data_IF_140633228039
#
_entry.id   IF_140633228039
#
_cell.length_a   1.000
_cell.length_b   1.000
_cell.length_c   1.000
_cell.angle_alpha   90.00
_cell.angle_beta   90.00
_cell.angle_gamma   90.00
#
_symmetry.space_group_name_H-M   'P 1'
#
loop_
_entity.id
_entity.type
_entity.pdbx_description
1 polymer ?
#
# COMPACT_ATOMS: atom_id res chain seq x y z
N UNK A 1 -42.79 50.53 -13.58
CA UNK A 1 -42.77 49.37 -14.52
C UNK A 1 -41.42 48.52 -13.75
N UNK A 2 -42.15 47.47 -13.64
CA UNK A 2 -41.27 46.34 -12.85
C UNK A 2 -40.82 45.26 -13.64
N UNK A 3 -39.96 44.73 -14.46
CA UNK A 3 -39.87 43.84 -15.19
C UNK A 3 -39.50 42.55 -14.32
N UNK A 4 -39.89 42.02 -13.97
CA UNK A 4 -39.64 40.06 -13.29
C UNK A 4 -39.13 39.56 -14.44
N UNK A 5 -37.90 38.85 -13.95
CA UNK A 5 -36.90 37.80 -14.77
C UNK A 5 -37.32 37.23 -14.06
N UNK A 6 -37.98 35.69 -14.99
CA UNK A 6 -38.33 34.63 -14.29
C UNK A 6 -37.22 33.91 -14.64
N UNK A 7 -36.16 33.44 -13.58
CA UNK A 7 -34.83 32.77 -13.71
C UNK A 7 -35.39 30.96 -13.86
N UNK A 8 -35.74 30.40 -14.82
CA UNK A 8 -36.25 29.11 -15.13
C UNK A 8 -34.97 28.26 -14.85
N UNK A 9 -34.96 27.60 -13.55
CA UNK A 9 -34.02 26.48 -13.25
C UNK A 9 -34.31 25.41 -14.54
N UNK A 10 -33.26 25.30 -15.08
CA UNK A 10 -32.96 24.10 -16.44
C UNK A 10 -32.55 22.70 -15.14
N UNK A 11 -33.49 22.14 -14.54
CA UNK A 11 -32.46 20.52 -13.56
C UNK A 11 -31.87 20.20 -15.00
N UNK A 12 -30.72 20.19 -14.58
CA UNK A 12 -29.90 19.15 -15.58
C UNK A 12 -30.20 17.69 -15.33
N UNK A 13 -30.11 16.75 -16.56
CA UNK A 13 -30.57 15.59 -16.27
C UNK A 13 -29.80 15.06 -14.84
N UNK A 14 -30.25 14.01 -13.94
CA UNK A 14 -30.16 13.38 -13.24
C UNK A 14 -29.44 12.02 -13.96
N UNK A 15 -27.75 12.10 -13.04
CA UNK A 15 -26.62 11.28 -13.24
C UNK A 15 -27.03 9.79 -12.83
N UNK A 16 -28.16 9.54 -13.27
CA UNK A 16 -29.35 8.06 -12.84
C UNK A 16 -29.36 7.28 -14.59
N UNK A 17 -28.31 7.02 -15.08
CA UNK A 17 -28.12 6.18 -15.89
C UNK A 17 -26.59 5.45 -16.38
N UNK A 18 -26.10 4.72 -15.28
CA UNK A 18 -25.26 3.76 -15.22
C UNK A 18 -25.65 2.61 -16.08
N UNK A 19 -25.19 2.78 -17.66
CA UNK A 19 -25.53 0.89 -17.93
C UNK A 19 -25.14 0.01 -16.94
N UNK A 20 -25.91 -0.78 -16.97
CA UNK A 20 -25.71 -2.24 -16.16
C UNK A 20 -24.48 -2.72 -17.34
N UNK A 21 -23.28 -2.58 -16.21
CA UNK A 21 -21.99 -3.72 -16.86
C UNK A 21 -22.56 -5.03 -17.23
N UNK A 22 -22.28 -5.64 -18.71
CA UNK A 22 -22.53 -6.96 -19.19
C UNK A 22 -21.88 -8.17 -17.85
N UNK A 23 -22.69 -8.81 -16.98
CA UNK A 23 -22.24 -9.46 -16.40
C UNK A 23 -21.38 -10.90 -17.53
N UNK A 24 -20.14 -11.13 -17.70
CA UNK A 24 -19.81 -12.05 -17.92
C UNK A 24 -19.77 -13.52 -17.16
N UNK A 25 -20.90 -14.19 -18.08
CA UNK A 25 -20.38 -15.68 -17.00
C UNK A 25 -18.93 -16.45 -17.44
N UNK A 26 -18.80 -16.80 -16.20
CA UNK A 26 -17.18 -17.68 -16.31
C UNK A 26 -17.79 -19.11 -17.32
N UNK A 27 -17.30 -18.96 -18.17
CA UNK A 27 -17.19 -20.60 -18.72
C UNK A 27 -16.05 -21.23 -18.41
N UNK A 28 -16.19 -22.13 -17.72
CA UNK A 28 -15.44 -23.53 -16.94
C UNK A 28 -14.88 -23.93 -18.08
N UNK A 29 -13.43 -24.01 -18.26
CA UNK A 29 -12.98 -25.12 -18.86
C UNK A 29 -10.95 -25.04 -18.78
N UNK A 30 -10.78 -25.21 -17.95
CA UNK A 30 -9.31 -25.77 -17.72
C UNK A 30 -8.19 -26.30 -18.24
N UNK A 31 -7.73 -25.93 -19.92
CA UNK A 31 -6.64 -26.52 -19.92
C UNK A 31 -5.80 -24.76 -19.92
N UNK A 32 -4.54 -25.43 -19.79
CA UNK A 32 -2.74 -24.73 -19.99
C UNK A 32 -2.93 -23.55 -20.58
N UNK A 33 -4.25 -22.88 -20.59
CA UNK A 33 -3.70 -21.31 -21.69
C UNK A 33 -2.85 -20.93 -21.23
N UNK A 34 -2.51 -20.05 -22.01
CA UNK A 34 -1.95 -18.64 -21.70
C UNK A 34 -2.45 -17.53 -21.15
N UNK A 35 -2.04 -16.59 -20.18
CA UNK A 35 -2.95 -16.36 -19.43
C UNK A 35 -3.55 -14.90 -20.31
N UNK A 36 -4.95 -15.12 -20.65
CA UNK A 36 -5.35 -13.73 -21.68
C UNK A 36 -4.99 -12.48 -20.66
N UNK A 37 -4.21 -11.98 -20.07
CA UNK A 37 -4.22 -10.94 -19.60
C UNK A 37 -3.01 -10.20 -20.31
N UNK A 38 -3.09 -9.05 -19.62
CA UNK A 38 -1.64 -8.09 -20.19
C UNK A 38 -1.18 -7.01 -19.49
N UNK A 39 -0.26 -7.01 -18.93
CA UNK A 39 0.65 -6.52 -17.94
C UNK A 39 1.35 -5.16 -18.29
N UNK A 40 0.52 -3.83 -17.81
CA UNK A 40 1.25 -2.72 -18.01
C UNK A 40 2.38 -1.83 -17.33
N UNK A 41 3.38 -1.45 -17.36
CA UNK A 41 4.10 -1.15 -16.44
C UNK A 41 4.32 0.58 -16.52
N UNK A 42 3.73 0.96 -15.47
CA UNK A 42 3.61 2.09 -15.25
C UNK A 42 5.30 2.91 -14.79
N UNK A 43 5.66 4.59 -14.69
CA UNK A 43 7.21 4.71 -14.71
C UNK A 43 6.90 4.64 -12.87
N UNK A 44 6.76 4.43 -12.37
CA UNK A 44 6.71 4.95 -10.90
C UNK A 44 7.12 3.63 -10.01
N UNK A 45 7.27 2.36 -10.56
CA UNK A 45 7.96 0.95 -10.20
C UNK A 45 8.15 0.21 -11.57
N UNK A 46 8.74 0.51 -12.49
CA UNK A 46 8.90 -0.78 -13.41
C UNK A 46 9.55 -2.03 -12.90
N UNK A 47 10.64 -2.08 -11.96
CA UNK A 47 11.66 -2.70 -11.80
C UNK A 47 10.20 -3.92 -11.20
N UNK A 48 9.31 -3.47 -10.35
CA UNK A 48 8.54 -4.39 -9.58
C UNK A 48 7.82 -4.80 -10.54
N UNK A 49 6.92 -4.12 -11.64
CA UNK A 49 6.64 -4.94 -12.75
C UNK A 49 7.31 -5.97 -13.71
N UNK A 50 8.53 -5.86 -13.88
CA UNK A 50 9.12 -6.95 -14.42
C UNK A 50 9.51 -7.72 -13.82
N UNK A 51 9.97 -7.71 -12.21
CA UNK A 51 9.55 -9.17 -11.51
C UNK A 51 8.52 -9.42 -11.56
N UNK A 52 7.26 -9.17 -11.24
CA UNK A 52 6.15 -9.42 -11.51
C UNK A 52 5.73 -10.46 -12.88
N UNK A 53 5.88 -9.95 -14.29
CA UNK A 53 5.91 -10.53 -15.34
C UNK A 53 7.26 -11.85 -15.32
N UNK A 54 8.14 -11.54 -14.53
CA UNK A 54 8.87 -12.61 -14.83
C UNK A 54 8.41 -13.80 -13.63
N UNK A 55 8.00 -13.61 -12.94
CA UNK A 55 7.00 -14.72 -12.28
C UNK A 55 5.77 -15.44 -12.80
N UNK A 56 5.12 -14.68 -13.49
CA UNK A 56 3.96 -15.14 -14.09
C UNK A 56 4.37 -15.24 -15.76
N UNK A 57 5.45 -15.80 -15.81
CA UNK A 57 6.17 -16.20 -17.48
C UNK A 57 5.29 -15.35 -18.69
N UNK A 58 5.51 -13.73 -18.75
CA UNK A 58 5.23 -13.19 -19.71
C UNK A 58 5.79 -11.59 -19.66
N UNK A 59 5.74 -11.42 -20.65
CA UNK A 59 6.27 -10.15 -21.06
C UNK A 59 5.31 -9.05 -20.67
N UNK A 60 6.19 -7.81 -20.30
CA UNK A 60 5.33 -6.62 -19.72
C UNK A 60 5.22 -5.75 -21.21
N UNK A 61 3.64 -5.21 -21.65
CA UNK A 61 3.18 -4.48 -22.66
C UNK A 61 4.15 -3.89 -23.17
N UNK A 62 4.18 -4.24 -24.17
CA UNK A 62 4.55 -3.08 -25.18
C UNK A 62 4.26 -1.07 -24.86
N UNK A 63 4.59 -0.67 -24.38
CA UNK A 63 4.11 0.94 -23.80
C UNK A 63 5.17 1.82 -23.92
N UNK A 64 5.00 2.98 -24.68
CA UNK A 64 5.97 3.89 -24.21
C UNK A 64 5.56 4.92 -23.64
N UNK A 65 5.66 5.44 -22.63
CA UNK A 65 5.57 6.40 -21.53
C UNK A 65 6.93 7.38 -21.70
N UNK A 66 6.23 8.93 -21.99
CA UNK A 66 6.89 10.11 -21.89
C UNK A 66 6.58 10.94 -21.42
N UNK A 67 7.30 12.21 -21.58
CA UNK A 67 7.13 13.88 -21.43
C UNK A 67 7.13 14.44 -22.15
N UNK A 68 5.92 15.74 -22.55
CA UNK A 68 6.42 16.47 -23.43
C UNK A 68 7.12 17.89 -22.93
N UNK A 69 7.47 18.64 -23.43
CA UNK A 69 8.66 19.53 -23.27
C UNK A 69 7.84 20.46 -21.89
N UNK A 70 6.23 20.90 -21.71
CA UNK A 70 5.18 21.44 -21.04
C UNK A 70 5.61 20.66 -19.84
N UNK A 71 5.33 19.26 -19.68
CA UNK A 71 5.33 17.82 -18.54
C UNK A 71 4.35 17.62 -18.93
N UNK A 72 3.75 17.29 -19.47
CA UNK A 72 2.34 16.56 -19.84
C UNK A 72 2.97 15.44 -20.08
N UNK A 73 2.04 14.39 -19.89
CA UNK A 73 2.30 12.65 -20.10
C UNK A 73 1.89 12.18 -21.05
N UNK A 74 3.07 11.85 -22.25
CA UNK A 74 2.52 10.79 -23.66
C UNK A 74 2.36 9.38 -23.58
N UNK A 75 1.79 8.70 -24.06
CA UNK A 75 1.92 7.51 -23.42
C UNK A 75 1.19 6.32 -25.08
N UNK A 76 2.02 6.14 -25.49
CA UNK A 76 1.49 5.48 -26.60
C UNK A 76 1.50 3.85 -26.42
N UNK A 77 0.81 2.86 -26.69
CA UNK A 77 0.47 1.90 -26.58
C UNK A 77 0.39 0.92 -27.98
N UNK A 78 1.43 -0.24 -27.84
CA UNK A 78 1.62 -0.75 -29.54
C UNK A 78 0.73 -2.39 -29.55
N UNK A 79 0.09 -2.83 -27.97
CA UNK A 79 0.00 -4.03 -28.00
C UNK A 79 -1.89 -3.79 -28.23
N UNK A 80 -2.58 -5.00 -28.35
CA UNK A 80 -4.13 -5.29 -28.60
C UNK A 80 -4.66 -5.42 -27.10
N UNK A 81 -5.55 -4.57 -26.58
CA UNK A 81 -5.94 -4.83 -25.43
C UNK A 81 -7.30 -5.69 -25.42
N UNK A 82 -7.74 -5.71 -26.62
CA UNK A 82 -9.26 -5.38 -26.83
C UNK A 82 -9.75 -7.18 -26.04
N UNK A 83 -10.88 -7.09 -25.00
CA UNK A 83 -11.16 -8.29 -25.00
C UNK A 83 -10.43 -8.96 -23.15
N UNK A 84 -9.12 -8.21 -23.56
CA UNK A 84 -8.20 -8.83 -22.68
C UNK A 84 -8.06 -8.16 -21.06
N UNK A 85 -7.89 -8.64 -19.79
CA UNK A 85 -8.05 -8.51 -18.32
C UNK A 85 -6.43 -7.43 -18.39
N UNK A 86 -6.79 -6.29 -18.06
CA UNK A 86 -5.26 -5.48 -18.40
C UNK A 86 -5.09 -5.17 -16.47
N UNK A 87 -3.69 -5.28 -16.55
CA UNK A 87 -3.10 -5.19 -15.40
C UNK A 87 -2.05 -3.91 -15.43
N UNK A 88 -2.57 -3.05 -14.56
CA UNK A 88 -1.36 -1.96 -14.77
C UNK A 88 -1.02 -1.73 -13.29
N UNK A 89 0.64 -1.70 -13.30
CA UNK A 89 1.34 -1.67 -12.12
C UNK A 89 2.13 -0.57 -11.53
N UNK A 90 1.38 0.33 -10.91
CA UNK A 90 2.42 1.90 -11.14
C UNK A 90 2.20 2.00 -9.43
N UNK A 91 3.00 2.49 -8.75
CA UNK A 91 2.97 2.90 -7.71
C UNK A 91 3.14 4.32 -7.66
N UNK A 92 2.28 5.30 -6.90
CA UNK A 92 2.06 6.37 -6.83
C UNK A 92 2.82 7.51 -5.65
N UNK A 93 4.24 6.96 -5.72
CA UNK A 93 5.31 7.96 -4.90
C UNK A 93 5.74 9.12 -5.52
N UNK A 94 6.87 9.80 -5.35
CA UNK A 94 6.95 10.88 -5.65
C UNK A 94 7.77 10.73 -7.17
N UNK A 95 7.77 11.57 -8.05
CA UNK A 95 6.49 12.70 -8.47
C UNK A 95 5.06 12.69 -8.48
N UNK A 96 4.31 12.44 -7.59
CA UNK A 96 3.33 12.26 -6.88
C UNK A 96 1.72 12.04 -7.87
N UNK A 97 1.66 13.51 -8.25
CA UNK A 97 1.14 14.04 -9.39
C UNK A 97 1.22 13.61 -10.79
N UNK A 98 2.30 13.15 -11.13
CA UNK A 98 2.58 12.96 -12.55
C UNK A 98 2.00 11.53 -12.64
N UNK A 99 2.46 10.38 -11.46
CA UNK A 99 2.47 9.21 -11.52
C UNK A 99 0.82 8.74 -11.24
N UNK A 100 0.35 10.05 -10.56
CA UNK A 100 -1.30 9.66 -10.57
C UNK A 100 -1.65 10.25 -11.86
N UNK A 101 -1.21 10.93 -11.76
CA UNK A 101 -1.86 11.31 -13.81
C UNK A 101 -1.48 10.17 -14.87
N UNK A 102 -0.54 9.54 -15.05
CA UNK A 102 -0.12 8.79 -15.54
C UNK A 102 -0.76 7.41 -15.58
N UNK A 103 -1.05 7.21 -13.96
CA UNK A 103 -2.29 5.96 -13.48
C UNK A 103 -3.57 6.01 -14.26
N UNK A 104 -3.91 7.37 -14.51
CA UNK A 104 -5.33 7.90 -14.96
C UNK A 104 -5.13 7.79 -16.35
N UNK A 105 -4.55 8.19 -16.96
CA UNK A 105 -4.51 8.06 -18.34
C UNK A 105 -4.75 6.34 -19.21
N UNK A 106 -3.49 5.97 -18.61
CA UNK A 106 -3.09 4.48 -18.50
C UNK A 106 -4.63 3.72 -18.24
N UNK A 107 -5.42 3.46 -17.43
CA UNK A 107 -6.53 3.54 -17.36
C UNK A 107 -7.80 3.83 -18.47
N UNK A 108 -7.91 5.15 -18.76
CA UNK A 108 -8.68 5.52 -19.97
C UNK A 108 -8.45 5.13 -21.25
N UNK A 109 -6.87 4.76 -21.36
CA UNK A 109 -6.56 4.14 -22.21
C UNK A 109 -7.00 2.92 -22.77
N UNK A 110 -6.72 1.86 -21.87
CA UNK A 110 -6.87 0.38 -21.59
C UNK A 110 -8.38 0.31 -21.95
N UNK A 111 -9.66 1.36 -21.34
CA UNK A 111 -11.04 1.08 -21.69
C UNK A 111 -11.39 1.81 -23.42
N UNK A 112 -10.63 2.47 -23.84
CA UNK A 112 -10.30 3.07 -24.75
C UNK A 112 -10.54 2.06 -26.08
N UNK A 113 -9.25 1.28 -25.64
CA UNK A 113 -8.59 -0.21 -26.45
C UNK A 113 -9.25 -1.20 -26.23
N UNK A 114 -10.61 -1.49 -25.34
CA UNK A 114 -11.38 -2.33 -25.80
C UNK A 114 -10.84 -3.46 -24.59
N UNK A 115 -10.56 -2.99 -23.80
CA UNK A 115 -9.87 -4.18 -22.39
C UNK A 115 -10.98 -4.78 -21.85
N UNK A 116 -11.37 -6.13 -21.12
CA UNK A 116 -12.46 -6.44 -20.70
C UNK A 116 -12.79 -6.44 -19.60
N UNK A 117 -11.09 -6.12 -18.41
CA UNK A 117 -11.31 -5.62 -17.16
C UNK A 117 -10.30 -4.72 -16.99
N UNK A 118 -10.00 -3.57 -15.81
CA UNK A 118 -8.80 -2.82 -15.74
C UNK A 118 -8.84 -3.11 -14.42
N UNK A 119 -7.65 -3.58 -14.17
CA UNK A 119 -6.88 -3.68 -12.94
C UNK A 119 -6.16 -2.98 -12.33
N UNK A 120 -5.81 -2.14 -11.46
CA UNK A 120 -5.10 -1.22 -10.72
C UNK A 120 -4.13 -1.60 -9.64
N UNK A 121 -3.37 -2.35 -9.56
CA UNK A 121 -2.03 -2.59 -9.02
C UNK A 121 -0.81 -1.67 -8.50
N UNK A 122 -1.74 -0.79 -7.67
CA UNK A 122 -0.87 0.19 -7.10
C UNK A 122 -0.27 -0.09 -5.84
N UNK A 123 0.95 -0.36 -5.68
CA UNK A 123 1.68 -0.79 -4.44
C UNK A 123 1.75 -0.16 -3.32
N UNK A 124 1.67 0.68 -4.23
CA UNK A 124 2.49 2.47 -3.11
C UNK A 124 0.93 3.43 -3.39
N UNK A 125 -0.09 3.84 -3.11
CA UNK A 125 -1.11 5.09 -3.02
C UNK A 125 -0.79 6.22 -2.30
N UNK A 126 -1.06 7.18 -3.14
CA UNK A 126 -0.14 8.70 -2.36
C UNK A 126 -1.45 9.21 -1.74
N UNK A 127 -1.24 10.58 -1.51
CA UNK A 127 -2.66 11.30 -0.89
C UNK A 127 -3.23 10.98 0.46
N UNK A 128 -2.37 10.25 0.98
CA UNK A 128 -2.74 9.64 2.43
C UNK A 128 -2.45 10.19 3.23
N UNK A 129 -2.18 11.37 3.32
CA UNK A 129 -1.91 12.99 4.45
C UNK A 129 -3.33 13.50 4.78
N UNK A 130 -4.26 13.45 3.66
CA UNK A 130 -5.49 14.20 3.60
C UNK A 130 -6.12 12.87 4.78
N UNK A 131 -6.21 13.35 6.16
CA UNK A 131 -7.20 12.40 7.12
C UNK A 131 -8.48 13.07 7.56
N UNK A 132 -9.62 11.74 7.02
CA UNK A 132 -10.54 11.93 6.90
C UNK A 132 -11.24 13.10 8.82
N UNK A 133 -11.44 13.88 8.29
CA UNK A 133 -12.18 15.02 9.86
C UNK A 133 -11.03 15.53 10.78
N UNK A 134 -9.75 15.78 10.57
CA UNK A 134 -9.10 16.73 11.01
C UNK A 134 -8.89 18.34 10.30
N UNK A 135 -10.52 18.36 10.45
CA UNK A 135 -11.04 19.95 10.75
C UNK A 135 -10.71 20.85 12.02
N UNK A 136 -10.45 21.85 12.51
CA UNK A 136 -10.28 22.23 13.68
C UNK A 136 -11.01 22.56 14.71
N UNK A 137 -11.92 21.73 15.76
CA UNK A 137 -13.18 21.82 16.28
C UNK A 137 -12.73 22.98 16.67
N UNK A 138 -13.44 24.26 16.46
CA UNK A 138 -14.10 24.78 17.14
C UNK A 138 -15.40 24.98 17.23
N UNK A 139 -16.03 24.76 18.64
CA UNK A 139 -17.22 24.26 19.29
C UNK A 139 -18.15 24.64 18.71
N UNK A 140 -18.26 24.99 17.22
CA UNK A 140 -19.84 25.50 17.17
C UNK A 140 -19.47 25.55 15.48
N UNK A 141 -18.44 25.08 14.40
CA UNK A 141 -18.49 24.60 12.93
C UNK A 141 -19.11 23.51 12.73
N UNK A 142 -20.35 23.56 11.57
CA UNK A 142 -20.32 21.94 11.13
C UNK A 142 -18.79 21.36 10.49
N UNK A 143 -18.20 20.29 10.18
CA UNK A 143 -17.16 19.35 10.00
C UNK A 143 -17.51 18.94 8.45
N UNK A 144 -17.16 19.70 7.75
CA UNK A 144 -16.59 19.32 5.94
C UNK A 144 -15.62 17.35 6.66
N UNK A 145 -16.30 16.82 6.05
CA UNK A 145 -15.46 15.65 5.80
C UNK A 145 -14.58 15.29 4.48
N UNK A 146 -13.67 15.73 4.24
CA UNK A 146 -12.96 15.32 2.57
C UNK A 146 -11.79 14.50 2.64
N UNK A 147 -11.55 13.86 1.71
CA UNK A 147 -10.18 12.80 1.82
C UNK A 147 -9.91 12.76 -0.02
N UNK A 148 -8.65 13.35 -0.26
CA UNK A 148 -8.03 13.63 -1.39
C UNK A 148 -7.95 11.86 -2.22
N UNK A 149 -7.77 11.15 -1.37
CA UNK A 149 -8.07 9.62 -1.64
C UNK A 149 -8.84 9.10 -2.56
N UNK A 150 -10.42 9.24 -1.29
CA UNK A 150 -11.60 9.00 -1.57
C UNK A 150 -11.81 9.96 -3.39
N UNK A 151 -11.38 11.14 -3.47
CA UNK A 151 -11.63 11.70 -5.02
C UNK A 151 -10.19 11.50 -5.51
N UNK A 152 -9.29 10.61 -5.80
CA UNK A 152 -8.77 9.71 -6.83
C UNK A 152 -9.32 8.67 -7.01
N UNK A 153 -9.89 7.60 -5.98
CA UNK A 153 -10.55 6.39 -6.31
C UNK A 153 -11.91 6.94 -7.09
N UNK A 154 -12.83 8.29 -7.00
CA UNK A 154 -13.83 8.42 -7.87
C UNK A 154 -12.80 8.79 -9.06
N UNK A 155 -12.11 9.63 -9.56
CA UNK A 155 -11.72 9.64 -10.67
C UNK A 155 -11.17 8.22 -11.36
N UNK A 156 -10.75 7.53 -10.70
CA UNK A 156 -10.26 6.03 -11.24
C UNK A 156 -11.45 5.31 -11.95
N UNK A 157 -12.48 5.27 -11.13
CA UNK A 157 -13.94 4.79 -11.24
C UNK A 157 -14.50 5.32 -13.09
N UNK A 158 -14.30 6.38 -12.70
CA UNK A 158 -14.87 7.52 -14.20
C UNK A 158 -13.66 6.99 -15.23
N UNK A 159 -12.38 7.03 -15.23
CA UNK A 159 -12.32 6.93 -16.06
C UNK A 159 -12.37 4.77 -16.86
N UNK A 160 -12.97 4.21 -16.03
CA UNK A 160 -12.94 2.86 -15.94
C UNK A 160 -12.63 1.85 -15.42
N UNK A 161 -11.74 2.07 -14.17
CA UNK A 161 -10.95 1.11 -13.41
C UNK A 161 -12.20 0.25 -12.66
N UNK A 162 -11.74 -0.86 -12.32
CA UNK A 162 -12.62 -1.98 -12.02
C UNK A 162 -12.27 -2.70 -10.68
N UNK A 163 -10.98 -2.81 -10.56
CA UNK A 163 -10.45 -3.18 -9.48
C UNK A 163 -9.51 -2.61 -8.81
N UNK A 164 -8.62 -2.30 -7.74
CA UNK A 164 -7.93 -1.96 -7.48
C UNK A 164 -6.84 -3.01 -6.30
N UNK A 165 -5.47 -3.19 -6.64
CA UNK A 165 -4.70 -3.86 -5.65
C UNK A 165 -3.86 -3.36 -5.08
N UNK A 166 -3.69 -2.97 -3.52
CA UNK A 166 -2.45 -2.16 -3.19
C UNK A 166 -1.62 -3.10 -1.99
N UNK A 167 -1.03 -2.76 -1.74
CA UNK A 167 0.18 -3.26 -1.13
C UNK A 167 0.10 -2.12 0.64
N UNK A 168 -0.32 -2.88 1.92
CA UNK A 168 -0.65 -2.69 3.16
C UNK A 168 -1.22 -1.11 3.05
N UNK A 169 -2.51 -1.13 2.49
CA UNK A 169 -3.07 0.90 1.99
C UNK A 169 -3.52 0.93 3.54
N UNK A 170 -2.79 2.46 3.56
CA UNK A 170 -2.08 2.56 4.89
C UNK A 170 -3.75 3.65 5.85
N UNK A 171 -4.70 2.42 6.37
CA UNK A 171 -5.23 3.29 7.38
C UNK A 171 -5.42 1.49 8.79
N UNK A 172 -4.40 2.23 9.95
CA UNK A 172 -4.91 1.52 11.16
C UNK A 172 -5.94 1.58 12.07
N UNK A 173 -7.17 0.95 11.84
CA UNK A 173 -7.87 1.12 12.95
C UNK A 173 -9.47 0.67 12.78
N UNK A 174 -9.87 0.49 11.58
CA UNK A 174 -10.82 -0.29 10.92
C UNK A 174 -11.18 -0.67 10.04
N UNK A 175 -11.47 -2.04 9.79
CA UNK A 175 -11.61 -2.85 8.66
C UNK A 175 -12.26 -2.25 7.64
N UNK A 176 -11.88 -1.20 6.71
CA UNK A 176 -13.04 -0.50 5.76
C UNK A 176 -11.80 -0.02 4.66
N UNK A 177 -11.56 -1.07 4.00
CA UNK A 177 -11.51 -1.14 2.81
C UNK A 177 -12.26 -0.60 1.54
N UNK A 178 -13.39 -0.54 2.08
CA UNK A 178 -14.91 0.50 1.47
C UNK A 178 -14.81 2.16 1.77
N UNK A 179 -13.83 2.35 3.12
CA UNK A 179 -14.06 3.56 3.44
C UNK A 179 -13.06 4.51 2.37
N UNK A 180 -12.33 4.27 1.32
CA UNK A 180 -11.40 5.01 0.45
C UNK A 180 -12.19 4.83 -0.60
N UNK A 181 -13.25 3.96 -1.17
CA UNK A 181 -13.88 3.72 -2.23
C UNK A 181 -15.28 4.49 -2.26
N UNK A 182 -15.99 4.58 -1.27
CA UNK A 182 -17.12 4.72 -1.29
C UNK A 182 -18.11 4.04 -1.88
N UNK A 183 -17.88 2.88 -2.06
CA UNK A 183 -18.47 1.78 -2.34
C UNK A 183 -18.04 1.59 -4.41
N UNK A 184 -17.56 2.37 -4.33
CA UNK A 184 -17.74 2.56 -6.12
C UNK A 184 -16.76 1.54 -7.09
N UNK A 185 -15.39 0.68 -6.40
CA UNK A 185 -14.55 0.11 -7.00
C UNK A 185 -14.11 -1.20 -5.94
N UNK A 186 -14.40 -2.19 -6.17
CA UNK A 186 -13.17 -2.46 -4.99
C UNK A 186 -11.75 -2.31 -5.00
N UNK A 187 -11.51 -2.55 -3.65
CA UNK A 187 -10.27 -2.54 -3.20
C UNK A 187 -9.71 -3.80 -2.60
N UNK A 188 -8.44 -4.41 -2.77
CA UNK A 188 -8.04 -5.91 -2.38
C UNK A 188 -6.51 -5.57 -1.94
N UNK A 189 -6.33 -6.01 -0.70
CA UNK A 189 -5.01 -5.02 -0.01
C UNK A 189 -4.21 -6.26 0.45
N UNK A 190 -3.11 -6.53 0.16
CA UNK A 190 -1.71 -7.51 -0.16
C UNK A 190 -0.88 -6.69 1.56
N UNK A 191 -0.85 -7.86 2.71
CA UNK A 191 -0.58 -7.91 3.57
C UNK A 191 1.02 -7.84 3.76
N UNK A 192 1.88 -7.17 3.95
CA UNK A 192 3.06 -7.52 4.03
C UNK A 192 4.10 -8.40 4.80
N UNK A 193 3.41 -8.32 6.24
CA UNK A 193 3.84 -8.77 7.65
C UNK A 193 4.44 -10.00 7.59
N UNK A 194 4.06 -11.01 6.80
CA UNK A 194 4.15 -12.39 6.69
C UNK A 194 5.38 -12.65 6.04
N UNK A 195 5.59 -11.49 4.94
CA UNK A 195 7.07 -11.88 4.30
C UNK A 195 7.63 -11.11 5.24
N UNK A 196 7.86 -10.13 5.43
CA UNK A 196 8.67 -9.36 6.91
C UNK A 196 9.38 -10.12 7.76
N UNK A 197 7.91 -10.80 8.21
CA UNK A 197 8.19 -12.02 9.20
C UNK A 197 9.12 -13.35 9.09
N UNK A 198 9.34 -13.29 7.66
CA UNK A 198 9.63 -15.02 7.43
C UNK A 198 11.02 -14.18 6.89
N UNK A 199 11.67 -13.00 6.47
CA UNK A 199 12.46 -12.58 5.61
C UNK A 199 13.53 -12.81 7.42
N UNK A 200 12.90 -12.09 8.74
CA UNK A 200 13.74 -11.79 9.91
C UNK A 200 13.49 -13.27 10.28
N UNK A 201 13.23 -14.33 9.94
CA UNK A 201 13.35 -15.75 10.95
C UNK A 201 14.56 -16.72 9.65
N UNK A 202 14.15 -16.08 8.86
CA UNK A 202 15.77 -16.39 8.10
C UNK A 202 16.95 -15.77 8.01
N UNK A 203 16.88 -14.24 8.04
CA UNK A 203 18.36 -13.61 7.93
C UNK A 203 18.72 -13.18 8.61
N UNK A 204 18.12 -13.19 9.74
CA UNK A 204 18.19 -12.92 11.69
C UNK A 204 18.38 -13.06 12.84
N UNK A 205 19.26 -13.61 12.65
CA UNK A 205 20.05 -14.14 14.49
C UNK A 205 19.37 -13.23 15.72
N UNK A 206 17.94 -13.61 16.09
CA UNK A 206 17.66 -12.92 17.09
C UNK A 206 18.10 -13.73 18.32
N UNK A 207 18.42 -12.66 19.25
CA UNK A 207 18.78 -13.11 20.87
C UNK A 207 17.44 -13.55 21.61
N UNK A 208 17.46 -14.70 22.49
CA UNK A 208 16.01 -15.41 22.73
C UNK A 208 15.33 -14.88 23.41
N UNK A 209 15.89 -13.55 24.06
CA UNK A 209 14.56 -12.38 24.49
C UNK A 209 14.36 -10.99 23.30
N UNK A 210 13.12 -11.02 22.79
CA UNK A 210 12.78 -10.10 21.85
C UNK A 210 11.81 -8.96 22.38
N UNK A 211 11.82 -8.07 22.22
CA UNK A 211 10.74 -7.17 22.26
C UNK A 211 9.93 -6.54 20.54
N UNK A 212 8.52 -6.82 20.39
CA UNK A 212 7.94 -6.15 19.21
C UNK A 212 7.41 -4.90 19.78
N UNK A 213 7.94 -3.76 19.09
CA UNK A 213 7.86 -2.69 19.67
C UNK A 213 6.66 -1.83 18.27
N UNK A 214 5.33 -1.42 18.76
CA UNK A 214 4.99 -0.87 18.15
C UNK A 214 5.12 0.92 17.99
N UNK A 215 5.75 1.17 17.02
CA UNK A 215 6.01 2.75 16.70
C UNK A 215 5.11 4.10 17.27
N UNK A 216 3.51 2.99 17.08
CA UNK A 216 2.53 4.20 17.66
C UNK A 216 1.39 3.31 17.89
N UNK A 217 0.21 3.71 18.76
CA UNK A 217 -0.61 3.14 18.99
C UNK A 217 -1.25 2.01 18.07
N UNK A 218 -1.30 2.85 16.94
CA UNK A 218 -1.91 2.51 15.75
C UNK A 218 -1.63 1.11 14.76
N UNK A 219 -0.58 1.07 15.23
CA UNK A 219 0.44 0.00 15.09
C UNK A 219 0.41 -1.26 15.79
N UNK A 220 -0.46 -1.58 16.96
CA UNK A 220 -0.69 -2.55 18.25
C UNK A 220 -0.77 -3.74 17.43
N UNK A 221 -1.91 -3.54 16.86
CA UNK A 221 -2.64 -4.96 16.10
C UNK A 221 -1.29 -5.62 15.41
N UNK A 222 -0.74 -5.01 14.28
CA UNK A 222 0.06 -5.35 13.43
C UNK A 222 1.52 -5.91 14.22
N UNK A 223 1.88 -5.13 15.48
CA UNK A 223 3.04 -5.70 16.38
C UNK A 223 2.68 -7.12 16.89
N UNK A 224 1.39 -7.13 17.28
CA UNK A 224 0.88 -8.38 17.96
C UNK A 224 1.08 -9.87 17.07
N UNK A 225 0.56 -9.37 16.01
CA UNK A 225 1.06 -10.53 14.52
C UNK A 225 2.53 -10.86 14.62
N UNK A 226 3.18 -10.11 14.23
CA UNK A 226 4.78 -10.21 14.97
C UNK A 226 5.26 -10.64 15.85
N UNK A 227 5.04 -10.59 17.21
CA UNK A 227 4.75 -11.05 18.64
C UNK A 227 4.36 -12.51 18.67
N UNK A 228 3.27 -13.14 17.68
CA UNK A 228 2.94 -14.03 17.76
C UNK A 228 3.45 -15.39 17.19
N UNK A 229 3.70 -14.41 15.93
CA UNK A 229 4.58 -15.60 14.95
C UNK A 229 5.83 -15.59 15.17
N UNK A 230 6.89 -14.54 15.65
CA UNK A 230 8.15 -15.03 16.65
C UNK A 230 8.07 -15.88 17.83
N UNK A 231 7.12 -15.69 18.29
CA UNK A 231 7.01 -16.83 19.75
C UNK A 231 7.12 -18.00 19.24
N UNK A 232 6.26 -18.50 18.00
CA UNK A 232 6.58 -19.71 17.52
C UNK A 232 8.06 -20.14 16.71
N UNK A 233 8.96 -19.13 16.70
CA UNK A 233 10.18 -19.34 16.42
C UNK A 233 11.52 -20.21 17.19
N UNK A 234 11.83 -21.31 16.51
CA UNK A 234 12.84 -22.14 17.48
C UNK A 234 14.23 -20.91 18.62
N UNK A 235 14.24 -21.34 19.50
CA UNK A 235 15.91 -20.16 19.63
C UNK A 235 15.12 -19.32 20.47
N UNK A 236 13.60 -18.64 20.44
CA UNK A 236 13.26 -17.58 21.27
C UNK A 236 12.18 -17.82 22.43
N UNK A 237 13.13 -17.68 23.17
CA UNK A 237 12.68 -17.58 24.77
C UNK A 237 11.37 -17.09 24.98
N UNK A 238 11.16 -15.48 24.78
CA UNK A 238 10.11 -14.59 24.96
C UNK A 238 10.04 -13.71 24.02
N UNK A 239 8.90 -13.40 23.68
CA UNK A 239 8.90 -12.27 22.93
C UNK A 239 7.75 -11.19 23.79
N UNK A 240 8.29 -10.21 23.97
CA UNK A 240 7.32 -8.99 24.68
C UNK A 240 7.03 -8.32 23.87
N UNK A 241 5.77 -7.65 23.85
CA UNK A 241 5.15 -6.11 23.18
C UNK A 241 5.44 -4.71 24.03
N UNK A 242 5.85 -3.60 23.19
CA UNK A 242 5.77 -2.49 23.63
C UNK A 242 5.19 -1.45 22.47
N UNK A 243 4.83 -0.10 23.14
CA UNK A 243 4.62 1.03 22.08
C UNK A 243 4.81 1.98 22.30
N UNK A 244 5.22 2.78 21.46
CA UNK A 244 5.31 4.49 21.68
C UNK A 244 4.04 4.93 21.74
N UNK A 245 3.67 5.59 22.56
CA UNK A 245 2.37 6.75 22.61
C UNK A 245 2.83 8.09 22.26
N UNK A 246 2.11 8.55 21.25
CA UNK A 246 2.26 9.98 20.93
C UNK A 246 1.10 10.54 21.97
N UNK A 247 1.92 11.86 22.73
CA UNK A 247 0.96 12.81 23.09
C UNK A 247 0.22 13.57 21.79
N UNK A 248 -1.17 13.20 22.07
CA UNK A 248 -1.81 14.06 21.12
C UNK A 248 -2.01 15.77 21.63
N UNK A 249 -0.91 16.02 20.97
CA UNK A 249 -1.07 17.63 21.54
C UNK A 249 -1.26 18.48 20.09
N UNK A 250 -2.56 19.50 19.84
CA UNK A 250 -3.03 20.22 18.66
C UNK A 250 -2.16 20.53 17.75
N UNK A 251 -2.81 20.11 16.71
CA UNK A 251 -2.86 20.21 15.16
C UNK A 251 -1.36 21.33 14.59
N UNK A 252 -1.20 22.59 15.40
CA UNK A 252 0.21 23.43 15.17
C UNK A 252 1.23 23.37 15.42
N UNK A 253 1.94 22.41 15.92
CA UNK A 253 3.50 21.55 16.13
C UNK A 253 3.39 20.44 15.85
N UNK A 254 4.03 20.74 13.82
CA UNK A 254 5.34 19.74 13.85
C UNK A 254 6.44 19.06 14.50
N UNK A 255 6.54 19.96 15.76
CA UNK A 255 7.63 19.58 16.50
C UNK A 255 7.14 17.73 17.52
N UNK A 256 8.54 17.11 16.85
CA UNK A 256 9.30 16.20 17.70
C UNK A 256 8.48 15.58 18.54
N UNK A 257 7.63 14.81 19.10
CA UNK A 257 6.40 15.16 20.59
C UNK A 257 7.45 13.98 20.83
N UNK A 258 8.06 13.89 22.00
CA UNK A 258 9.09 13.15 22.44
C UNK A 258 7.92 11.39 22.83
N UNK A 259 7.73 10.60 22.25
CA UNK A 259 7.31 9.45 22.20
C UNK A 259 7.35 8.97 23.69
N UNK A 260 6.69 8.36 24.55
CA UNK A 260 6.98 7.64 25.26
C UNK A 260 6.52 6.54 25.20
N UNK A 261 7.87 5.72 25.77
CA UNK A 261 7.70 3.86 25.75
C UNK A 261 6.68 3.46 26.65
N UNK A 262 5.96 2.81 26.70
CA UNK A 262 5.44 1.69 27.35
C UNK A 262 5.86 0.29 26.93
N UNK A 263 5.79 -0.53 28.36
CA UNK A 263 6.54 -1.71 28.29
C UNK A 263 8.47 -1.71 28.01
N UNK A 264 8.51 -2.83 28.46
CA UNK A 264 10.76 -3.34 28.30
C UNK A 264 11.20 -3.51 27.40
N UNK A 265 12.45 -2.88 27.68
CA UNK A 265 13.25 -3.57 26.10
C UNK A 265 14.54 -3.72 26.42
N UNK A 266 14.85 -3.51 27.73
CA UNK A 266 16.36 -3.48 28.32
C UNK A 266 16.91 -5.16 27.83
N UNK A 267 18.29 -5.05 26.94
CA UNK A 267 19.01 -6.09 26.93
C UNK A 267 18.27 -7.42 26.05
N UNK A 268 17.18 -6.42 25.62
CA UNK A 268 16.68 -7.25 23.91
C UNK A 268 16.97 -7.15 22.82
N UNK A 269 16.48 -7.92 21.73
CA UNK A 269 16.59 -7.23 20.35
C UNK A 269 15.31 -6.61 20.42
N UNK A 270 14.88 -5.65 19.84
CA UNK A 270 13.68 -4.90 19.43
C UNK A 270 13.42 -5.00 18.33
N UNK A 271 12.24 -5.13 17.50
CA UNK A 271 11.69 -5.51 16.20
C UNK A 271 10.45 -4.12 16.19
N UNK A 272 10.52 -3.00 15.53
CA UNK A 272 10.32 -1.84 15.61
C UNK A 272 8.90 -2.09 14.36
N UNK A 273 7.81 -1.66 14.20
CA UNK A 273 6.66 -1.61 13.39
C UNK A 273 6.12 -0.80 12.92
N UNK A 274 6.38 -0.13 12.11
CA UNK A 274 6.00 0.89 11.42
C UNK A 274 5.47 0.88 9.85
N UNK A 275 4.13 2.21 10.02
CA UNK A 275 3.06 1.79 8.23
C UNK A 275 4.02 2.24 7.37
N UNK A 276 5.37 3.25 7.72
CA UNK A 276 6.08 3.73 6.95
C UNK A 276 7.60 4.92 6.76
N UNK A 277 8.63 4.84 6.06
CA UNK A 277 9.70 5.06 6.75
C UNK A 277 9.29 6.51 5.63
N UNK A 278 9.70 7.59 6.35
CA UNK A 278 8.98 8.77 4.83
C UNK A 278 10.95 9.54 5.03
N UNK A 279 10.88 10.51 5.65
CA UNK A 279 12.38 11.23 6.47
C UNK A 279 13.32 10.49 7.31
N UNK A 280 13.01 9.59 7.80
CA UNK A 280 13.97 8.95 8.74
C UNK A 280 13.72 9.60 9.70
N UNK A 281 12.99 10.66 10.40
CA UNK A 281 13.37 11.66 11.58
C UNK A 281 12.61 10.80 12.77
N UNK A 282 11.41 10.58 12.48
CA UNK A 282 10.95 9.37 13.61
C UNK A 282 11.62 8.23 13.75
N UNK A 283 11.70 7.68 12.60
CA UNK A 283 12.49 6.40 13.00
C UNK A 283 14.07 6.74 14.30
N UNK A 284 14.82 7.68 13.60
CA UNK A 284 15.61 7.82 14.31
C UNK A 284 15.48 8.33 15.80
N UNK A 285 14.62 9.39 15.65
CA UNK A 285 14.33 9.70 17.58
C UNK A 285 13.52 8.09 18.27
N UNK A 286 12.83 7.70 17.19
CA UNK A 286 12.53 6.61 18.56
C UNK A 286 13.70 5.17 18.49
N UNK A 287 14.56 5.31 17.87
CA UNK A 287 15.87 4.61 17.52
C UNK A 287 17.11 4.93 18.92
N UNK A 288 16.53 6.21 18.65
CA UNK A 288 17.67 6.77 20.21
C UNK A 288 17.08 6.16 21.40
N UNK A 289 15.86 6.64 21.89
CA UNK A 289 14.97 6.33 22.58
C UNK A 289 15.56 4.42 23.11
N UNK A 290 14.73 3.81 22.10
CA UNK A 290 15.02 2.60 22.74
C UNK A 290 16.53 1.99 22.66
N UNK A 291 17.64 3.20 22.18
CA UNK A 291 19.01 2.69 22.69
C UNK A 291 19.40 3.17 24.14
N UNK A 292 18.81 4.49 24.77
CA UNK A 292 18.73 5.01 25.95
C UNK A 292 18.13 3.64 26.83
N UNK A 293 17.26 3.11 26.62
CA UNK A 293 16.65 2.41 27.53
C UNK A 293 17.34 0.55 26.64
N UNK A 294 18.70 0.68 26.97
CA UNK A 294 19.42 -0.43 26.63
C UNK A 294 18.51 -1.43 25.68
N UNK A 295 18.19 -1.45 24.94
CA UNK A 295 17.83 -2.72 23.78
C UNK A 295 19.14 -2.63 22.89
N UNK A 296 19.07 -4.12 23.12
CA UNK A 296 20.44 -4.53 22.50
C UNK A 296 20.68 -4.29 20.73
N UNK A 297 19.94 -4.84 20.23
CA UNK A 297 19.64 -4.72 18.32
C UNK A 297 18.90 -4.25 17.85
N UNK A 298 18.16 -2.87 17.31
CA UNK A 298 17.28 -2.46 16.60
C UNK A 298 17.27 -2.85 14.92
N UNK A 299 15.40 -3.44 15.11
CA UNK A 299 15.28 -3.37 13.48
C UNK A 299 14.10 -2.88 13.53
N UNK A 300 13.69 -2.18 11.91
CA UNK A 300 12.45 -1.88 11.89
C UNK A 300 11.89 -2.38 10.71
N UNK A 301 10.60 -2.50 10.83
CA UNK A 301 10.12 -2.96 9.35
C UNK A 301 8.74 -2.46 9.06
N UNK A 302 8.77 -1.82 8.08
CA UNK A 302 7.25 -1.23 7.25
C UNK A 302 7.51 -1.20 6.15
N UNK A 303 6.25 -1.29 5.81
CA UNK A 303 5.78 -1.60 4.03
C UNK A 303 6.54 -0.91 3.13
N UNK A 304 6.14 0.70 3.38
CA UNK A 304 6.77 1.46 2.32
C UNK A 304 7.83 2.36 2.93
N UNK A 305 9.00 2.42 2.40
CA UNK A 305 9.94 3.15 2.06
C UNK A 305 10.51 4.06 0.87
N UNK A 306 9.70 5.26 1.98
CA UNK A 306 9.99 6.62 0.99
C UNK A 306 11.30 7.14 0.81
N UNK A 307 11.79 7.86 1.74
CA UNK A 307 13.20 7.91 1.55
C UNK A 307 12.95 9.02 0.74
N UNK A 308 12.54 10.20 1.88
CA UNK A 308 12.76 11.92 1.23
C UNK A 308 13.43 12.34 2.01
N UNK A 309 14.03 13.21 1.17
CA UNK A 309 15.24 14.43 1.87
C UNK A 309 16.63 13.67 2.36
N UNK A 310 16.94 13.75 3.65
CA UNK A 310 18.14 13.13 4.16
C UNK A 310 18.23 12.31 4.81
N UNK A 311 17.26 11.34 4.23
CA UNK A 311 16.36 10.30 5.03
C UNK A 311 17.62 8.88 5.17
N UNK A 312 18.51 9.01 3.76
CA UNK A 312 19.88 7.85 4.19
C UNK A 312 20.27 8.44 4.90
N UNK A 313 21.11 9.11 5.06
CA UNK A 313 22.16 9.98 6.33
C UNK A 313 21.55 9.64 7.43
N UNK A 314 20.03 9.60 7.66
CA UNK A 314 19.55 9.66 9.63
C UNK A 314 19.44 8.19 9.39
N UNK A 315 19.11 7.44 8.73
CA UNK A 315 18.91 6.04 8.71
C UNK A 315 20.76 5.70 8.96
N UNK A 316 21.52 6.02 8.32
CA UNK A 316 22.95 5.44 8.73
C UNK A 316 23.76 6.10 10.18
N UNK A 317 23.18 7.27 10.50
CA UNK A 317 23.59 7.51 12.02
C UNK A 317 22.85 6.79 12.92
N UNK A 318 21.77 6.38 12.20
CA UNK A 318 20.92 5.70 13.71
C UNK A 318 21.23 4.60 14.27
N UNK A 319 20.81 4.36 15.50
CA UNK A 319 21.41 2.83 16.26
C UNK A 319 20.66 2.11 15.54
N UNK A 320 19.81 2.10 14.39
CA UNK A 320 18.86 0.78 13.91
C UNK A 320 19.97 0.11 13.23
N UNK A 321 19.69 -1.62 12.83
CA UNK A 321 20.95 -2.48 12.15
C UNK A 321 20.53 -2.81 11.35
N UNK A 322 19.21 -2.64 11.04
CA UNK A 322 18.32 -3.17 9.77
C UNK A 322 16.46 -2.48 9.52
N UNK A 323 16.26 -1.67 8.16
CA UNK A 323 15.35 -1.07 8.28
C UNK A 323 14.59 -2.41 6.93
N UNK A 324 13.65 -2.82 7.39
CA UNK A 324 13.41 -3.80 6.46
C UNK A 324 11.90 -3.26 5.48
N UNK A 325 12.09 -2.90 4.34
CA UNK A 325 10.81 -2.54 3.83
C UNK A 325 10.43 -3.10 2.46
N UNK A 326 8.93 -3.30 2.09
CA UNK A 326 8.88 -4.03 0.63
C UNK A 326 9.57 -2.78 -0.26
N UNK A 327 9.60 -3.74 -1.80
CA UNK A 327 9.59 -3.13 -2.93
C UNK A 327 8.18 -2.41 -3.68
N UNK A 328 7.16 -1.99 -2.89
CA UNK A 328 6.20 -1.57 -3.33
C UNK A 328 6.35 -0.46 -3.61
N UNK A 329 7.42 0.67 -3.45
CA UNK A 329 8.24 1.46 -4.23
C UNK A 329 9.97 1.45 -4.28
N UNK A 330 10.49 2.12 -5.35
CA UNK A 330 11.44 2.01 -5.74
C UNK A 330 12.70 2.33 -4.80
N UNK A 331 13.90 2.66 -4.58
CA UNK A 331 14.44 2.43 -3.68
C UNK A 331 16.06 3.49 -4.37
N UNK A 332 16.10 4.70 -3.41
CA UNK A 332 16.90 5.76 -4.49
C UNK A 332 18.32 5.09 -4.72
N UNK A 333 18.81 5.48 -5.83
CA UNK A 333 20.11 5.37 -6.43
C UNK A 333 21.23 4.87 -5.74
N UNK A 334 21.25 5.40 -4.00
CA UNK A 334 22.50 5.20 -3.35
C UNK A 334 21.71 4.65 -1.91
N UNK A 335 21.26 3.52 -1.73
CA UNK A 335 20.31 3.10 -0.58
C UNK A 335 21.61 2.80 0.51
N UNK A 336 21.19 3.11 1.79
CA UNK A 336 21.82 2.99 3.05
C UNK A 336 22.17 1.51 2.69
N UNK A 337 23.55 0.73 3.73
CA UNK A 337 23.64 -0.65 3.52
C UNK A 337 22.75 -1.33 4.95
N UNK A 338 22.25 -0.26 5.45
CA UNK A 338 21.22 -1.26 6.52
C UNK A 338 19.89 -0.81 5.72
N UNK A 339 19.60 -0.66 4.66
CA UNK A 339 17.89 -1.15 4.26
C UNK A 339 18.32 -2.23 3.79
N UNK A 340 17.24 -3.06 4.04
CA UNK A 340 16.84 -4.21 3.17
C UNK A 340 15.34 -4.37 2.38
N UNK A 341 15.69 -4.72 1.08
CA UNK A 341 14.22 -4.69 0.48
C UNK A 341 13.62 -6.29 -0.03
N UNK A 342 12.25 -6.46 0.71
CA UNK A 342 11.80 -7.23 0.17
C UNK A 342 10.33 -7.58 -0.92
N UNK A 343 10.56 -8.22 -1.37
CA UNK A 343 9.97 -7.90 -2.65
C UNK A 343 8.20 -8.92 -2.50
N UNK A 344 6.88 -7.68 -3.13
CA UNK A 344 5.96 -7.99 -2.79
C UNK A 344 5.44 -8.97 -4.74
N UNK A 345 6.44 -9.48 -5.21
CA UNK A 345 5.83 -9.64 -6.48
C UNK A 345 5.40 -10.88 -6.37
N UNK A 346 5.83 -11.75 -5.47
CA UNK A 346 4.99 -12.87 -5.32
C UNK A 346 3.56 -12.98 -5.29
N UNK A 347 3.48 -12.38 -3.97
CA UNK A 347 2.16 -11.83 -3.90
C UNK A 347 1.10 -11.41 -5.09
N UNK A 348 1.60 -10.42 -5.52
CA UNK A 348 0.72 -9.42 -6.48
C UNK A 348 0.84 -11.09 -7.99
N UNK A 349 1.46 -11.35 -8.38
CA UNK A 349 1.32 -12.51 -9.05
C UNK A 349 0.73 -13.31 -9.02
N UNK A 350 0.50 -13.87 -7.59
CA UNK A 350 -0.52 -15.15 -7.35
C UNK A 350 -1.79 -14.58 -7.15
N UNK A 351 -2.19 -13.08 -7.24
CA UNK A 351 -3.81 -12.81 -6.97
C UNK A 351 -4.02 -12.44 -8.46
N UNK A 352 -2.91 -11.97 -9.39
CA UNK A 352 -3.38 -11.57 -10.95
C UNK A 352 -3.66 -13.01 -11.26
N UNK A 353 -2.91 -14.38 -11.27
CA UNK A 353 -3.67 -15.25 -11.48
C UNK A 353 -4.69 -15.88 -10.92
N UNK A 354 -5.13 -15.88 -9.74
CA UNK A 354 -6.38 -15.71 -8.98
C UNK A 354 -7.20 -15.74 -10.28
N UNK A 355 -7.25 -13.89 -10.12
CA UNK A 355 -7.86 -13.29 -11.03
C UNK A 355 -8.43 -13.91 -12.47
N UNK A 356 -7.23 -13.94 -12.91
CA UNK A 356 -7.11 -14.93 -14.75
C UNK A 356 -8.26 -16.11 -14.68
N UNK A 357 -8.28 -16.97 -13.18
CA UNK A 357 -8.90 -18.27 -13.22
C UNK A 357 -8.11 -19.60 -13.36
N UNK A 358 -6.46 -19.14 -13.50
CA UNK A 358 -5.51 -20.37 -13.25
C UNK A 358 -5.90 -20.83 -11.84
N UNK A 359 -6.08 -20.09 -10.68
CA UNK A 359 -6.03 -20.87 -10.23
C UNK A 359 -7.44 -22.13 -9.22
N UNK A 360 -6.66 -23.21 -8.98
CA UNK A 360 -7.27 -24.84 -8.78
C UNK A 360 -8.07 -24.22 -7.62
N UNK A 361 -9.32 -25.05 -7.74
CA UNK A 361 -10.44 -25.26 -6.50
C UNK A 361 -10.15 -25.79 -5.51
N UNK A 362 -8.58 -26.38 -5.02
CA UNK A 362 -7.95 -27.13 -4.04
C UNK A 362 -7.25 -25.78 -3.19
N UNK A 363 -6.63 -24.56 -4.19
CA UNK A 363 -5.69 -23.90 -3.43
C UNK A 363 -6.61 -22.82 -2.82
N UNK A 364 -7.84 -23.05 -3.11
CA UNK A 364 -8.88 -21.95 -2.46
C UNK A 364 -8.90 -22.43 -1.04
N UNK A 365 -9.55 -23.70 -1.10
CA UNK A 365 -9.86 -24.64 0.09
C UNK A 365 -8.40 -24.12 1.28
N UNK A 366 -7.59 -24.63 1.17
CA UNK A 366 -6.60 -24.53 1.53
C UNK A 366 -5.87 -23.14 2.26
N UNK A 367 -6.36 -22.41 1.36
CA UNK A 367 -5.95 -20.71 1.71
C UNK A 367 -7.30 -20.15 2.80
N UNK A 368 -8.57 -20.70 2.84
CA UNK A 368 -9.38 -20.64 3.99
C UNK A 368 -9.24 -21.52 4.74
N UNK A 369 -8.85 -22.27 4.87
CA UNK A 369 -8.86 -23.18 6.24
C UNK A 369 -7.53 -22.34 6.88
N UNK A 370 -6.48 -22.04 5.93
CA UNK A 370 -5.00 -21.56 6.95
C UNK A 370 -5.87 -19.86 7.76
N UNK A 371 -6.15 -18.92 7.14
CA UNK A 371 -7.13 -17.74 7.29
C UNK A 371 -7.85 -17.94 8.24
N UNK A 372 -8.64 -19.35 8.54
CA UNK A 372 -9.55 -19.27 9.52
C UNK A 372 -9.07 -19.68 10.80
N UNK A 373 -8.14 -20.68 10.95
CA UNK A 373 -6.80 -20.88 11.46
C UNK A 373 -6.21 -19.70 12.32
N UNK A 374 -6.02 -18.36 11.27
CA UNK A 374 -5.35 -17.58 11.21
C UNK A 374 -6.30 -16.20 12.66
N UNK A 375 -7.39 -16.32 12.13
CA UNK A 375 -8.56 -15.65 12.95
C UNK A 375 -9.16 -16.29 13.82
N UNK A 376 -8.43 -17.58 14.43
CA UNK A 376 -9.27 -17.82 15.62
C UNK A 376 -10.54 -16.67 16.26
N UNK A 377 -11.63 -17.47 16.83
CA UNK A 377 -12.33 -16.71 17.54
C UNK A 377 -12.22 -17.28 18.64
N UNK A 378 -11.77 -16.42 19.66
CA UNK A 378 -11.99 -16.53 21.34
C UNK A 378 -12.07 -15.06 21.49
#
# INVERSE_FOLDING_TARGET
MAVSVSCSMMLSPSFTAMKKRPTYSHSEEGNGEALNALIMAGSGNKELANKVCDILNVTPSHLKLKRFSDGEVSLKMFDSMRGKDVFIIQSCAAPVNDNMMELLLMISCARRCGARRVICVVPYFGYKYHRRGETMSTKNQSRFLWSASSDFFKMMTVMGCDKVLSVDLHRPGQGQETSYSGELIPVETITSHDLMIDYIKENIKLSPKVTVVAAASEYLKKARIFQTELQKTKGIESVELAAFLRKSDSFEVRRRTVSRLLGEVKGTDVIVIDGMVETAGSLSALCQVLAKEEAKDIYLCAPHGLFTGNSMELVHLSPVKKVIVTDSLPLPDKPSDKIVQVSVAKYIAKIIEKDCGKYRKQDIRDECEYEEEKIGYD
#
